data_IF_797711118575
#
_entry.id   IF_797711118575
#
_cell.length_a   1.000
_cell.length_b   1.000
_cell.length_c   1.000
_cell.angle_alpha   90.00
_cell.angle_beta   90.00
_cell.angle_gamma   90.00
#
_symmetry.space_group_name_H-M   'P 1'
#
loop_
_entity.id
_entity.type
_entity.pdbx_description
1 polymer ?
#
# COMPACT_ATOMS: atom_id res chain seq x y z
N UNK A 1 -15.09 1.72 -36.85
CA UNK A 1 -14.11 1.36 -36.07
C UNK A 1 -14.21 1.71 -34.75
N UNK A 2 -14.13 1.09 -33.57
CA UNK A 2 -14.21 1.34 -32.04
C UNK A 2 -12.90 1.02 -31.70
N UNK A 3 -12.03 2.27 -31.66
CA UNK A 3 -10.52 2.09 -31.09
C UNK A 3 -10.85 1.45 -29.40
N UNK A 4 -10.23 0.34 -29.39
CA UNK A 4 -10.15 -0.23 -28.32
C UNK A 4 -8.72 0.72 -27.24
N UNK A 5 -8.94 1.60 -26.50
CA UNK A 5 -7.98 1.76 -25.23
C UNK A 5 -6.94 0.82 -24.90
N UNK A 6 -5.74 0.79 -25.23
CA UNK A 6 -5.04 0.10 -24.62
C UNK A 6 -4.56 0.81 -23.69
N UNK A 7 -5.52 -0.10 -22.64
CA UNK A 7 -4.93 0.46 -21.16
C UNK A 7 -3.21 -0.09 -20.97
N UNK A 8 -2.75 0.83 -20.63
CA UNK A 8 -1.21 1.05 -20.24
C UNK A 8 -1.09 -0.17 -19.30
N UNK A 9 -0.46 -0.83 -19.34
CA UNK A 9 -0.19 -1.85 -18.54
C UNK A 9 0.52 -1.15 -17.65
N UNK A 10 0.31 -0.40 -16.14
CA UNK A 10 1.02 0.21 -15.74
C UNK A 10 2.45 -0.03 -15.79
N UNK A 11 3.27 0.86 -15.75
CA UNK A 11 5.18 0.67 -15.77
C UNK A 11 5.17 1.14 -14.61
N UNK A 12 5.39 0.01 -14.04
CA UNK A 12 5.66 0.27 -12.37
C UNK A 12 5.76 -1.04 -10.99
N UNK A 13 5.88 -0.99 -10.03
CA UNK A 13 6.21 -1.84 -9.13
C UNK A 13 4.86 -1.40 -8.39
N UNK A 14 4.06 -1.60 -7.65
CA UNK A 14 2.78 -1.11 -6.90
C UNK A 14 3.73 -1.85 -5.26
N UNK A 15 4.16 -0.81 -4.42
CA UNK A 15 4.59 -1.36 -3.54
C UNK A 15 3.23 -1.00 -2.39
N UNK A 16 3.06 -2.24 -1.49
CA UNK A 16 1.86 -2.12 -0.36
C UNK A 16 2.33 -1.99 1.09
N UNK A 17 2.66 -1.22 1.40
CA UNK A 17 2.76 -0.58 3.25
C UNK A 17 2.36 -0.99 3.79
N UNK A 18 2.04 -1.77 5.00
CA UNK A 18 0.95 -1.89 5.85
C UNK A 18 1.54 -1.44 7.17
N UNK A 19 1.22 -0.75 8.47
CA UNK A 19 0.92 -1.04 9.54
C UNK A 19 -0.29 -1.34 10.54
N UNK A 20 -0.13 -2.33 10.75
CA UNK A 20 -0.81 -2.92 12.00
C UNK A 20 -0.56 -3.70 12.90
N UNK A 21 -0.92 -3.35 14.16
CA UNK A 21 -1.50 -3.46 15.61
C UNK A 21 -2.14 -4.68 15.47
N UNK A 22 -3.15 -5.08 15.42
CA UNK A 22 -4.29 -6.23 15.75
C UNK A 22 -4.47 -7.22 14.51
N UNK A 23 -4.01 -6.75 13.24
CA UNK A 23 -4.09 -7.63 11.61
C UNK A 23 -5.22 -6.77 11.18
N UNK A 24 -5.68 -5.75 11.52
CA UNK A 24 -6.65 -5.27 10.67
C UNK A 24 -6.28 -4.67 9.48
N UNK A 25 -5.39 -3.97 9.61
CA UNK A 25 -4.58 -2.87 7.92
C UNK A 25 -3.96 -3.96 7.13
N UNK A 26 -3.65 -5.46 7.92
CA UNK A 26 -3.02 -6.88 7.21
C UNK A 26 -3.88 -6.96 6.38
N UNK A 27 -4.95 -7.56 7.28
CA UNK A 27 -6.33 -7.96 6.32
C UNK A 27 -6.21 -7.22 4.98
N UNK A 28 -6.51 -5.88 4.81
CA UNK A 28 -6.89 -4.98 4.23
C UNK A 28 -5.80 -4.76 2.92
N UNK A 29 -4.50 -4.95 3.52
CA UNK A 29 -3.47 -4.78 2.43
C UNK A 29 -3.07 -6.33 1.62
N UNK A 30 -3.36 -7.16 2.35
CA UNK A 30 -3.53 -8.53 1.52
C UNK A 30 -4.27 -8.96 0.57
N UNK A 31 -5.87 -8.31 0.79
CA UNK A 31 -6.69 -8.21 -0.35
C UNK A 31 -6.77 -6.86 -0.83
N UNK A 32 -6.06 -6.51 -0.80
CA UNK A 32 -5.86 -5.04 -1.66
C UNK A 32 -4.06 -5.95 -2.99
N UNK A 33 -3.25 -6.61 -2.07
CA UNK A 33 -2.19 -7.54 -2.69
C UNK A 33 -3.18 -8.41 -3.81
N UNK A 34 -4.26 -8.91 -3.65
CA UNK A 34 -4.59 -10.17 -4.35
C UNK A 34 -5.20 -9.50 -5.55
N UNK A 35 -5.79 -8.32 -5.15
CA UNK A 35 -6.73 -7.79 -6.29
C UNK A 35 -5.52 -7.25 -7.01
N UNK A 36 -5.07 -6.65 -6.83
CA UNK A 36 -3.31 -5.88 -7.86
C UNK A 36 -2.62 -7.28 -8.94
N UNK A 37 -2.84 -8.16 -7.98
CA UNK A 37 -2.23 -9.38 -8.44
C UNK A 37 -3.37 -10.16 -9.92
N UNK A 38 -4.61 -10.38 -9.27
CA UNK A 38 -5.23 -10.35 -10.33
C UNK A 38 -5.82 -9.70 -11.56
N UNK A 39 -5.90 -7.91 -11.40
CA UNK A 39 -5.65 -7.16 -12.58
C UNK A 39 -3.86 -7.52 -13.44
N UNK A 40 -2.92 -8.17 -12.93
CA UNK A 40 -2.16 -8.56 -13.64
C UNK A 40 -1.11 -7.40 -13.11
N UNK A 41 -0.97 -6.52 -11.81
CA UNK A 41 -0.03 -5.69 -11.65
C UNK A 41 1.41 -6.25 -11.00
N UNK A 42 1.92 -6.00 -10.74
CA UNK A 42 3.30 -6.01 -10.39
C UNK A 42 2.79 -5.39 -9.30
N UNK A 43 3.12 -6.40 -7.85
CA UNK A 43 2.61 -5.70 -6.87
C UNK A 43 3.31 -6.62 -5.60
N UNK A 44 4.45 -5.68 -4.65
CA UNK A 44 4.81 -6.64 -3.32
C UNK A 44 4.04 -6.06 -1.86
N UNK A 45 4.11 -6.65 -0.81
CA UNK A 45 3.74 -6.58 0.21
C UNK A 45 4.94 -6.21 1.24
N UNK A 46 4.61 -5.33 2.02
CA UNK A 46 5.47 -5.56 2.89
C UNK A 46 5.22 -4.64 4.87
N UNK A 47 5.60 -5.14 5.57
CA UNK A 47 5.60 -4.51 6.75
C UNK A 47 6.03 -3.12 6.95
N UNK A 48 5.35 -2.10 7.29
CA UNK A 48 5.73 -1.01 7.86
C UNK A 48 7.14 -0.77 8.74
N UNK A 49 6.93 -1.55 9.65
CA UNK A 49 8.44 -2.33 10.51
C UNK A 49 9.54 -2.53 9.63
N UNK A 50 9.40 -2.98 8.88
CA UNK A 50 10.62 -3.78 7.76
C UNK A 50 10.99 -2.81 6.66
N UNK A 51 10.26 -2.19 6.86
CA UNK A 51 10.43 -0.91 5.24
C UNK A 51 11.16 0.21 5.33
N UNK A 52 12.71 -0.15 4.66
CA UNK A 52 13.35 1.15 4.89
C UNK A 52 12.91 2.79 4.39
N UNK A 53 12.67 3.34 4.67
CA UNK A 53 12.31 4.72 3.94
C UNK A 53 12.87 5.59 3.08
N UNK A 54 14.41 5.19 2.99
CA UNK A 54 15.27 5.42 1.93
C UNK A 54 14.92 5.01 0.63
N UNK A 55 13.82 3.82 0.85
CA UNK A 55 13.58 3.20 -0.44
C UNK A 55 12.15 4.07 -1.03
N UNK A 56 11.82 4.68 -0.49
CA UNK A 56 10.21 5.47 -0.65
C UNK A 56 10.83 6.37 -1.77
N UNK A 57 12.01 7.23 -1.98
CA UNK A 57 12.31 7.74 -3.51
C UNK A 57 12.46 7.10 -4.54
N UNK A 58 12.34 6.05 -4.64
CA UNK A 58 12.73 4.63 -5.62
C UNK A 58 11.21 3.96 -6.16
N UNK A 59 10.38 4.16 -5.37
CA UNK A 59 8.87 3.33 -5.41
C UNK A 59 8.76 4.59 -6.79
N UNK A 60 7.69 3.48 -7.54
CA UNK A 60 7.14 4.02 -8.38
C UNK A 60 5.60 4.61 -8.02
N UNK A 61 4.91 3.64 -7.17
CA UNK A 61 3.70 3.67 -7.20
C UNK A 61 3.45 2.86 -5.26
N UNK A 62 2.66 3.78 -4.54
CA UNK A 62 3.07 3.09 -2.95
C UNK A 62 1.31 3.14 -2.41
N UNK A 63 1.11 2.64 -1.97
CA UNK A 63 -0.14 2.46 -1.13
C UNK A 63 0.44 1.96 0.65
N UNK A 64 0.04 2.64 1.16
CA UNK A 64 -0.13 3.04 2.87
C UNK A 64 -1.40 2.33 3.23
N UNK A 65 -1.58 1.38 4.33
CA UNK A 65 -2.37 0.73 5.07
C UNK A 65 -2.53 1.01 6.22
N UNK A 66 -2.85 2.15 7.13
CA UNK A 66 -1.82 2.05 8.84
C UNK A 66 -3.88 1.89 9.42
N UNK A 67 -3.71 1.03 10.51
CA UNK A 67 -4.33 1.46 11.88
C UNK A 67 -4.19 2.21 13.07
N UNK A 68 -4.73 3.18 12.75
CA UNK A 68 -4.59 4.27 14.03
C UNK A 68 -5.01 3.05 15.13
N UNK A 69 -4.37 3.57 16.64
CA UNK A 69 -5.39 3.15 17.62
C UNK A 69 -4.93 4.61 18.81
N UNK A 70 -5.83 4.61 19.41
CA UNK A 70 -6.09 6.21 19.86
C UNK A 70 -7.06 7.37 19.54
N UNK A 71 -7.15 7.96 20.52
CA UNK A 71 -8.12 9.33 19.85
C UNK A 71 -7.21 10.71 19.32
N UNK A 72 -5.95 10.12 19.44
CA UNK A 72 -5.40 11.38 18.59
C UNK A 72 -5.08 12.46 19.64
N UNK A 73 -5.49 11.89 20.93
CA UNK A 73 -5.14 13.09 21.87
C UNK A 73 -3.85 13.49 22.16
N UNK A 74 -3.87 15.14 22.64
CA UNK A 74 -2.76 15.37 22.28
C UNK A 74 -1.78 15.32 23.58
N UNK A 75 -0.77 15.37 24.38
CA UNK A 75 -0.40 15.04 25.70
C UNK A 75 -0.75 15.84 26.35
N UNK A 76 -1.15 15.98 28.03
CA UNK A 76 -1.36 16.77 28.98
C UNK A 76 -0.66 17.64 28.88
N UNK A 77 0.70 18.03 28.78
CA UNK A 77 1.52 18.83 28.70
C UNK A 77 1.94 19.89 27.50
N UNK A 78 0.37 20.68 26.54
CA UNK A 78 0.74 21.67 25.66
C UNK A 78 0.07 22.62 26.13
#
# INVERSE_FOLDING_TARGET
>A
QATAAVSAKPAGKLSIIFASQTGNAKGVAEALEQEAKAEGIAVELVDASDYKGKNLAKETHVIIVASTNGEGEAPDNA
#
